data_IF_466048740910
#
_entry.id   IF_466048740910
#
_cell.length_a   1.000
_cell.length_b   1.000
_cell.length_c   1.000
_cell.angle_alpha   90.00
_cell.angle_beta   90.00
_cell.angle_gamma   90.00
#
_symmetry.space_group_name_H-M   'P 1'
#
loop_
_entity.id
_entity.type
_entity.pdbx_description
1 polymer ?
#
# COMPACT_ATOMS: atom_id res chain seq x y z
N UNK A 1 13.53 18.46 10.08
CA UNK A 1 13.72 16.98 9.54
C UNK A 1 12.55 16.38 9.99
N UNK A 2 11.25 16.77 8.83
CA UNK A 2 10.00 15.78 8.90
C UNK A 2 10.31 14.40 8.86
N UNK A 3 10.24 13.40 9.71
CA UNK A 3 10.29 12.46 9.51
C UNK A 3 9.69 11.63 9.22
N UNK A 4 10.47 10.49 8.46
CA UNK A 4 9.26 9.16 7.72
C UNK A 4 8.50 8.93 8.87
N UNK A 5 7.32 9.12 8.93
CA UNK A 5 5.97 8.25 9.88
C UNK A 5 5.83 6.93 9.15
N UNK A 6 6.97 5.94 9.38
CA UNK A 6 5.76 4.64 9.80
C UNK A 6 5.12 4.31 10.51
N UNK A 7 3.98 4.59 9.86
CA UNK A 7 2.69 4.13 11.08
C UNK A 7 2.20 2.96 10.91
N UNK A 8 1.86 2.44 12.34
CA UNK A 8 1.04 0.91 12.95
C UNK A 8 2.30 -0.23 12.89
N UNK A 9 2.34 -1.01 13.44
CA UNK A 9 2.88 -2.31 13.54
C UNK A 9 1.88 -3.41 13.39
N UNK A 10 2.21 -4.58 12.87
CA UNK A 10 1.47 -5.85 12.74
C UNK A 10 1.98 -7.06 13.32
N UNK A 11 2.06 -7.48 14.37
CA UNK A 11 2.98 -8.46 14.65
C UNK A 11 2.21 -10.21 14.65
N UNK A 12 1.14 -9.71 14.15
CA UNK A 12 -0.09 -10.93 14.00
C UNK A 12 0.08 -11.39 12.60
N UNK A 13 -0.13 -11.96 12.09
CA UNK A 13 -0.70 -12.80 10.31
C UNK A 13 -1.52 -11.85 9.20
N UNK A 14 -2.17 -11.22 10.34
CA UNK A 14 -3.39 -10.25 10.16
C UNK A 14 -4.05 -9.52 11.18
N UNK A 15 -4.39 -8.32 10.77
CA UNK A 15 -5.60 -7.29 11.70
C UNK A 15 -6.62 -6.47 10.96
N UNK A 16 -8.07 -6.54 11.55
CA UNK A 16 -8.93 -5.91 10.77
C UNK A 16 -9.59 -4.80 11.82
N UNK A 17 -10.03 -4.03 11.48
CA UNK A 17 -10.60 -2.69 12.39
C UNK A 17 -11.71 -2.21 11.23
N UNK A 18 -13.02 -2.27 12.35
CA UNK A 18 -14.00 -1.34 11.40
C UNK A 18 -13.78 -0.28 12.37
N UNK A 19 -13.72 0.91 11.05
CA UNK A 19 -12.88 2.41 12.12
C UNK A 19 -14.62 3.72 11.54
N UNK A 20 -14.94 3.99 12.09
CA UNK A 20 -16.11 5.04 12.00
C UNK A 20 -15.58 6.48 12.82
N UNK A 21 -14.97 7.64 11.92
CA UNK A 21 -14.45 8.97 12.12
C UNK A 21 -15.56 9.81 11.94
N UNK A 22 -15.77 10.52 13.42
CA UNK A 22 -17.00 11.19 12.66
C UNK A 22 -16.74 13.06 13.13
N UNK A 23 -15.42 13.05 12.82
CA UNK A 23 -14.56 14.41 12.64
C UNK A 23 -13.75 14.35 11.37
N UNK A 24 -13.71 15.77 10.83
CA UNK A 24 -12.52 15.86 9.76
C UNK A 24 -11.06 15.88 10.51
N UNK A 25 -10.62 14.89 9.80
CA UNK A 25 -8.84 14.63 10.86
C UNK A 25 -8.37 14.88 9.30
N UNK A 26 -6.97 15.38 9.62
CA UNK A 26 -6.12 15.69 8.54
C UNK A 26 -4.92 14.49 8.78
N UNK A 27 -4.66 13.76 7.67
CA UNK A 27 -3.79 12.88 7.26
C UNK A 27 -2.78 12.81 6.77
N UNK A 28 -1.75 12.59 7.31
CA UNK A 28 0.21 13.19 6.75
C UNK A 28 0.01 11.65 6.02
N UNK A 29 0.49 11.83 4.85
CA UNK A 29 1.46 11.09 4.05
C UNK A 29 2.61 9.87 5.25
N UNK A 30 2.31 8.28 4.82
CA UNK A 30 2.73 7.75 5.50
C UNK A 30 2.61 6.59 5.17
N UNK A 31 3.75 5.50 5.31
CA UNK A 31 3.79 4.09 4.90
C UNK A 31 4.03 2.99 5.68
N UNK A 32 3.25 2.02 5.40
CA UNK A 32 3.42 0.83 6.48
C UNK A 32 4.14 -0.36 5.81
N UNK A 33 4.79 -1.82 6.73
CA UNK A 33 5.63 -2.52 6.16
C UNK A 33 4.66 -3.74 6.31
N UNK A 34 3.61 -3.55 6.44
CA UNK A 34 2.74 -4.49 5.66
C UNK A 34 1.81 -4.25 4.38
N UNK A 35 0.97 -5.21 4.08
CA UNK A 35 -0.09 -4.70 3.23
C UNK A 35 -1.20 -4.25 3.76
N UNK A 36 -1.87 -3.48 3.43
CA UNK A 36 -3.53 -3.10 4.03
C UNK A 36 -4.60 -3.26 2.69
N UNK A 37 -5.55 -3.75 2.64
CA UNK A 37 -6.82 -3.63 2.13
C UNK A 37 -7.64 -2.92 2.86
N UNK A 38 -8.31 -2.14 2.10
CA UNK A 38 -8.97 -0.96 2.65
C UNK A 38 -10.67 -1.19 1.99
N UNK A 39 -11.59 -1.24 2.37
CA UNK A 39 -13.20 -1.67 2.24
C UNK A 39 -13.99 -0.38 2.53
N UNK A 40 -14.04 0.59 1.44
CA UNK A 40 -14.90 1.87 1.91
C UNK A 40 -16.11 1.91 1.91
N UNK A 41 -16.57 2.53 3.04
CA UNK A 41 -18.14 1.99 3.47
C UNK A 41 -19.16 3.56 3.45
N UNK A 42 -18.27 4.68 3.55
CA UNK A 42 -19.03 5.97 3.03
C UNK A 42 -18.10 6.77 3.91
N UNK A 43 -18.24 8.23 3.03
CA UNK A 43 -17.58 9.52 3.50
C UNK A 43 -17.70 10.27 2.10
N UNK A 44 -16.74 11.38 2.27
CA UNK A 44 -16.46 12.42 1.09
C UNK A 44 -15.21 12.11 1.06
N UNK A 45 -14.30 11.22 0.69
CA UNK A 45 -13.12 11.40 1.06
C UNK A 45 -12.43 10.68 -0.42
N UNK A 46 -11.19 11.42 -0.91
CA UNK A 46 -9.98 10.46 -1.89
C UNK A 46 -9.35 9.87 -1.45
N UNK A 47 -8.23 9.19 -1.73
CA UNK A 47 -7.38 8.53 -1.29
C UNK A 47 -6.05 8.85 -2.00
N UNK A 48 -5.02 8.96 -2.18
CA UNK A 48 -3.74 9.33 -2.56
C UNK A 48 -2.73 8.00 -2.50
N UNK A 49 -2.22 7.47 -3.40
CA UNK A 49 -1.38 6.45 -3.15
C UNK A 49 -0.07 6.74 -4.42
N UNK A 50 0.89 6.94 -4.20
CA UNK A 50 1.91 7.12 -5.02
C UNK A 50 1.77 8.23 -5.95
N UNK A 51 1.53 9.34 -5.09
CA UNK A 51 1.17 10.06 -6.59
C UNK A 51 -0.08 10.54 -7.35
N UNK A 52 -0.90 9.11 -7.07
CA UNK A 52 -2.26 8.82 -7.63
C UNK A 52 -3.51 9.12 -6.77
N UNK A 53 -4.48 9.97 -6.98
CA UNK A 53 -5.48 10.28 -6.58
C UNK A 53 -7.00 9.29 -6.79
N UNK A 54 -7.59 8.83 -6.02
CA UNK A 54 -8.81 8.09 -6.20
C UNK A 54 -10.11 8.55 -5.30
N UNK A 55 -11.03 8.99 -5.86
CA UNK A 55 -12.25 9.52 -5.39
C UNK A 55 -12.70 8.45 -5.31
N UNK A 56 -13.17 7.90 -4.07
CA UNK A 56 -14.03 6.59 -3.27
C UNK A 56 -15.28 6.58 -3.18
N UNK A 57 -15.98 5.63 -4.05
CA UNK A 57 -16.99 5.51 -3.74
C UNK A 57 -17.58 4.07 -2.64
N UNK A 58 -18.41 4.20 -1.75
CA UNK A 58 -19.13 3.04 -0.96
C UNK A 58 -18.94 1.60 -2.08
N UNK A 59 -18.09 0.85 -0.87
CA UNK A 59 -17.37 -0.65 -1.25
C UNK A 59 -16.20 -0.60 -1.90
N UNK A 60 -15.70 0.56 -2.82
CA UNK A 60 -14.41 0.31 -3.43
C UNK A 60 -13.68 -0.14 -1.85
N UNK A 61 -12.89 -0.96 -3.11
CA UNK A 61 -11.94 -1.90 -2.24
C UNK A 61 -10.40 -1.46 -2.58
N UNK A 62 -9.38 -0.52 -1.53
CA UNK A 62 -8.44 -0.07 -1.70
C UNK A 62 -7.37 -1.12 -2.06
N UNK A 63 -6.39 -1.29 -2.27
CA UNK A 63 -5.14 -1.86 -2.05
C UNK A 63 -3.88 -0.94 -1.79
N UNK A 64 -2.99 -1.24 -0.71
CA UNK A 64 -1.74 -0.32 -0.13
C UNK A 64 -0.58 -1.82 -0.32
N UNK A 65 0.17 -1.44 -0.96
CA UNK A 65 1.39 -2.78 -0.34
C UNK A 65 2.20 -1.81 0.30
N UNK A 66 2.74 -2.92 0.49
CA UNK A 66 3.99 -2.81 2.08
C UNK A 66 5.07 -1.30 1.35
N UNK A 67 4.97 -0.46 2.04
CA UNK A 67 5.90 0.62 1.62
C UNK A 67 5.49 1.35 0.41
N UNK A 68 4.47 1.25 -0.08
CA UNK A 68 3.58 2.69 -0.30
C UNK A 68 3.22 3.98 0.35
N UNK A 69 3.29 5.00 -0.31
CA UNK A 69 3.07 6.19 0.22
C UNK A 69 1.65 6.20 0.05
N UNK A 70 1.00 6.97 1.25
CA UNK A 70 -0.63 6.95 1.25
C UNK A 70 -0.84 8.12 2.13
N UNK A 71 -2.11 8.57 1.95
CA UNK A 71 -3.37 8.85 2.72
C UNK A 71 -4.30 9.08 2.18
N UNK A 72 -5.99 9.34 3.14
CA UNK A 72 -7.02 9.65 2.94
C UNK A 72 -6.81 10.96 2.94
N UNK A 73 -7.47 11.76 1.95
CA UNK A 73 -8.00 13.28 2.27
C UNK A 73 -9.54 13.71 2.33
N UNK A 74 -9.85 13.89 3.41
CA UNK A 74 -11.23 14.12 3.79
C UNK A 74 -12.00 15.64 3.38
N UNK A 75 -12.83 15.66 2.61
CA UNK A 75 -13.14 16.76 1.81
C UNK A 75 -13.94 17.59 3.02
N UNK A 76 -15.09 16.77 3.43
CA UNK A 76 -15.73 17.30 4.29
C UNK A 76 -16.20 16.88 5.88
N UNK A 77 -17.25 17.15 7.07
CA UNK A 77 -17.55 16.40 8.01
C UNK A 77 -18.38 15.25 8.43
N UNK A 78 -18.44 14.98 6.82
CA UNK A 78 -19.69 13.50 6.51
C UNK A 78 -18.64 12.52 7.46
N UNK A 79 -19.30 11.84 8.34
CA UNK A 79 -19.15 10.40 8.22
C UNK A 79 -17.86 9.02 7.74
N UNK A 80 -16.60 9.58 8.37
CA UNK A 80 -15.80 8.35 7.21
C UNK A 80 -15.52 6.74 7.99
N UNK A 81 -16.92 6.02 7.18
CA UNK A 81 -16.49 4.78 7.75
C UNK A 81 -15.96 3.66 6.96
N UNK A 82 -15.14 2.79 7.28
CA UNK A 82 -13.99 1.85 6.58
C UNK A 82 -13.79 1.10 7.38
N UNK A 83 -13.48 -0.27 6.86
CA UNK A 83 -13.09 -1.51 7.43
C UNK A 83 -11.23 -1.31 6.71
N UNK A 84 -10.83 -1.51 7.64
CA UNK A 84 -9.18 -1.80 7.24
C UNK A 84 -8.59 -3.19 7.62
N UNK A 85 -8.22 -3.94 6.98
CA UNK A 85 -7.10 -5.34 6.80
C UNK A 85 -6.06 -5.21 6.59
N UNK A 86 -5.26 -5.33 7.42
CA UNK A 86 -3.61 -5.39 7.49
C UNK A 86 -3.19 -6.84 7.47
N UNK A 87 -2.60 -6.84 6.28
CA UNK A 87 -2.08 -8.33 6.40
C UNK A 87 -0.50 -8.41 5.92
N UNK A 88 0.36 -9.34 6.49
CA UNK A 88 1.39 -9.87 6.08
C UNK A 88 1.84 -9.91 5.13
N UNK A 89 3.09 -9.14 4.56
CA UNK A 89 3.18 -10.13 2.89
C UNK A 89 3.71 -11.48 2.81
N UNK A 90 4.64 -11.95 4.45
CA UNK A 90 5.01 -13.12 4.74
C UNK A 90 4.25 -14.13 4.78
N UNK A 91 2.76 -13.78 5.65
CA UNK A 91 1.71 -15.05 5.77
C UNK A 91 1.03 -15.14 4.55
N UNK A 92 0.79 -14.09 3.58
CA UNK A 92 -0.16 -14.31 2.52
C UNK A 92 0.84 -14.77 1.51
N UNK A 93 2.23 -14.70 1.10
CA UNK A 93 3.44 -15.49 -0.04
C UNK A 93 3.59 -16.57 0.48
N UNK A 94 2.76 -17.37 1.59
CA UNK A 94 3.17 -18.66 1.84
C UNK A 94 2.11 -19.60 1.68
N UNK A 95 0.87 -18.79 0.98
CA UNK A 95 -0.19 -19.36 0.48
C UNK A 95 -0.36 -19.10 -1.16
N UNK A 96 0.85 -19.55 -1.60
CA UNK A 96 1.68 -19.62 -3.12
C UNK A 96 1.78 -20.69 -3.91
N UNK A 97 1.05 -21.29 -4.95
CA UNK A 97 1.97 -22.58 -5.63
C UNK A 97 1.78 -22.53 -7.17
N UNK A 98 1.94 -23.40 -8.07
CA UNK A 98 1.50 -23.38 -9.54
C UNK A 98 0.17 -22.79 -10.11
N UNK A 99 -0.64 -23.40 -9.07
CA UNK A 99 -2.21 -22.81 -9.59
C UNK A 99 -2.93 -21.95 -8.70
N UNK A 100 -2.48 -21.75 -7.96
CA UNK A 100 -2.92 -19.86 -6.89
C UNK A 100 -1.75 -18.91 -6.16
N UNK A 101 -2.27 -17.87 -6.24
CA UNK A 101 -1.24 -16.95 -5.92
C UNK A 101 -2.29 -16.14 -4.72
N UNK A 102 -2.38 -16.23 -3.38
CA UNK A 102 -3.14 -15.04 -2.71
C UNK A 102 -2.92 -13.68 -2.85
N UNK A 103 -1.46 -13.39 -3.10
CA UNK A 103 -0.90 -11.80 -3.61
C UNK A 103 -2.03 -11.34 -5.05
N UNK A 104 -2.40 -12.27 -5.45
CA UNK A 104 -3.10 -11.57 -6.84
C UNK A 104 -3.24 -10.76 -7.33
N UNK A 105 -4.28 -10.65 -6.22
CA UNK A 105 -5.20 -8.85 -5.59
C UNK A 105 -4.05 -8.01 -6.47
N UNK A 106 -3.16 -7.62 -5.25
CA UNK A 106 -2.30 -6.73 -5.34
C UNK A 106 -1.08 -6.80 -6.67
N UNK A 107 -1.04 -8.22 -7.40
CA UNK A 107 0.27 -7.99 -8.53
C UNK A 107 -1.13 -7.51 -9.61
N UNK A 108 -2.22 -7.52 -9.70
CA UNK A 108 -3.45 -7.35 -10.85
C UNK A 108 -3.65 -5.55 -10.58
N UNK A 109 -3.85 -5.36 -9.52
CA UNK A 109 -3.83 -4.17 -8.94
C UNK A 109 -2.53 -3.37 -10.01
N UNK A 110 -1.40 -3.36 -10.09
CA UNK A 110 0.00 -2.79 -10.06
C UNK A 110 0.26 -3.34 -11.96
N UNK A 111 -0.77 -4.44 -12.88
CA UNK A 111 -0.71 -4.23 -13.88
C UNK A 111 -1.47 -3.52 -14.46
N UNK A 112 -2.78 -2.86 -13.55
CA UNK A 112 -3.87 -2.15 -13.82
C UNK A 112 -3.78 -0.90 -13.73
N UNK A 113 -2.52 -0.46 -13.14
CA UNK A 113 -1.98 0.82 -12.46
C UNK A 113 -2.63 1.78 -11.87
N UNK A 114 -3.34 0.78 -11.12
CA UNK A 114 -4.74 1.10 -10.37
C UNK A 114 -4.96 0.55 -8.96
N UNK A 115 -4.74 1.61 -7.81
CA UNK A 115 -4.83 0.79 -6.25
C UNK A 115 -6.11 0.43 -5.95
N UNK A 116 -7.59 0.40 -6.44
CA UNK A 116 -8.89 1.25 -6.35
C UNK A 116 -9.58 0.42 -7.19
N UNK A 117 -10.65 -0.95 -6.76
CA UNK A 117 -11.34 -2.22 -7.27
C UNK A 117 -12.15 -1.49 -6.62
N UNK A 118 -13.57 -1.57 -7.87
CA UNK A 118 -14.97 -0.98 -7.78
C UNK A 118 -15.58 -2.30 -8.43
N UNK A 119 -16.48 -2.42 -7.16
CA UNK A 119 -17.42 -3.46 -7.70
C UNK A 119 -18.83 -3.08 -7.45
N UNK A 120 -19.93 -2.98 -8.44
CA UNK A 120 -21.24 -2.84 -8.46
C UNK A 120 -22.38 -3.45 -7.34
N UNK A 121 -22.02 -4.56 -7.18
CA UNK A 121 -22.07 -5.23 -6.59
C UNK A 121 -22.13 -6.00 -5.39
N UNK A 122 -21.14 -5.62 -4.64
CA UNK A 122 -20.02 -6.04 -3.36
C UNK A 122 -20.95 -6.48 -2.50
N UNK A 123 -22.45 -5.54 -1.91
CA UNK A 123 -23.22 -5.62 -0.91
C UNK A 123 -23.83 -7.21 -1.15
N UNK A 124 -23.75 -8.00 -2.02
CA UNK A 124 -24.47 -8.85 -2.51
C UNK A 124 -23.62 -10.00 -2.49
N UNK A 125 -22.50 -9.84 -2.75
CA UNK A 125 -21.34 -10.70 -3.59
C UNK A 125 -20.97 -11.64 -1.40
N UNK A 126 -20.68 -12.90 -2.10
CA UNK A 126 -19.98 -13.44 -1.16
C UNK A 126 -18.52 -13.08 -0.57
N UNK A 127 -18.17 -12.04 -0.67
CA UNK A 127 -16.67 -11.58 -0.34
C UNK A 127 -17.50 -10.57 0.64
N UNK A 128 -18.15 -10.17 0.89
CA UNK A 128 -19.19 -9.01 1.81
C UNK A 128 -19.78 -10.18 2.81
N UNK A 129 -20.33 -10.66 2.50
CA UNK A 129 -20.76 -12.10 3.63
C UNK A 129 -19.23 -12.56 4.46
N UNK A 130 -18.50 -12.75 3.72
CA UNK A 130 -17.21 -13.68 4.43
C UNK A 130 -16.68 -12.28 5.20
N UNK A 131 -16.24 -11.09 4.35
CA UNK A 131 -15.78 -9.56 5.46
C UNK A 131 -16.78 -9.43 6.72
N UNK A 132 -18.00 -9.70 6.80
CA UNK A 132 -18.89 -9.79 8.01
C UNK A 132 -18.70 -10.98 8.56
N UNK A 133 -18.70 -12.20 8.31
CA UNK A 133 -18.09 -13.09 9.22
C UNK A 133 -16.76 -13.22 9.94
N UNK A 134 -15.88 -12.54 8.80
CA UNK A 134 -14.69 -12.09 9.72
C UNK A 134 -14.41 -10.99 10.79
N UNK A 135 -15.28 -10.16 10.62
CA UNK A 135 -15.57 -8.95 11.60
C UNK A 135 -16.09 -9.71 13.24
N UNK A 136 -16.69 -9.87 12.64
CA UNK A 136 -17.59 -10.89 13.88
C UNK A 136 -16.80 -11.66 14.59
N UNK A 137 -15.62 -12.50 13.85
CA UNK A 137 -14.83 -13.31 14.94
C UNK A 137 -14.18 -12.77 15.43
N UNK A 138 -13.65 -11.43 15.47
CA UNK A 138 -12.96 -10.79 16.22
C UNK A 138 -12.94 -10.71 18.31
N UNK A 139 -15.07 -11.22 17.99
CA UNK A 139 -15.35 -10.53 19.03
C UNK A 139 -15.87 -12.54 19.79
N UNK A 140 -15.35 -13.34 19.04
CA UNK A 140 -15.89 -14.54 19.45
C UNK A 140 -14.73 -14.94 20.23
N UNK A 141 -15.28 -15.72 21.52
CA UNK A 141 -14.02 -16.42 22.04
C UNK A 141 -14.24 -17.67 22.85
N UNK A 142 -15.01 -18.40 21.38
CA UNK A 142 -15.67 -19.86 21.32
C UNK A 142 -14.51 -20.36 20.84
N UNK A 143 -14.69 -21.69 21.13
CA UNK A 143 -13.80 -22.77 20.62
C UNK A 143 -12.83 -22.61 19.36
N UNK A 144 -11.63 -23.05 19.61
CA UNK A 144 -10.83 -22.62 18.03
C UNK A 144 -11.01 -21.22 17.51
N UNK A 145 -11.54 -19.82 18.19
CA UNK A 145 -11.40 -18.99 17.54
C UNK A 145 -10.43 -18.22 16.64
N UNK A 146 -9.17 -18.39 17.35
CA UNK A 146 -7.95 -17.78 16.49
C UNK A 146 -7.76 -19.07 15.00
N UNK A 147 -8.20 -19.84 14.98
CA UNK A 147 -8.11 -20.86 13.59
C UNK A 147 -9.46 -20.39 12.87
N UNK A 148 -10.38 -20.38 13.30
CA UNK A 148 -11.79 -20.20 12.63
C UNK A 148 -11.35 -18.62 12.36
N UNK A 149 -10.69 -17.68 12.68
CA UNK A 149 -10.25 -16.09 12.17
C UNK A 149 -9.08 -16.39 10.75
N UNK A 150 -8.11 -17.42 10.84
CA UNK A 150 -7.68 -17.83 9.94
C UNK A 150 -8.14 -18.10 9.06
N UNK A 151 -8.77 -19.09 9.08
CA UNK A 151 -9.82 -19.66 8.32
C UNK A 151 -10.80 -19.02 7.15
N UNK A 152 -11.55 -17.64 7.96
CA UNK A 152 -11.85 -17.08 7.53
C UNK A 152 -11.50 -16.12 7.15
N UNK A 153 -9.67 -15.76 7.67
CA UNK A 153 -9.57 -14.41 6.41
C UNK A 153 -8.83 -15.68 5.07
N UNK A 154 -8.24 -16.10 4.92
CA UNK A 154 -8.16 -17.14 4.05
C UNK A 154 -9.13 -17.09 3.01
N UNK A 155 -10.24 -17.62 3.39
CA UNK A 155 -11.68 -17.48 2.21
C UNK A 155 -11.63 -15.92 1.89
N UNK A 156 -11.74 -14.79 2.79
CA UNK A 156 -11.54 -13.66 2.39
C UNK A 156 -10.40 -13.49 1.19
N UNK A 157 -9.77 -13.30 1.17
CA UNK A 157 -8.21 -13.50 0.37
C UNK A 157 -8.67 -14.04 -1.04
N UNK A 158 -9.18 -15.45 -0.70
CA UNK A 158 -9.74 -16.37 -1.77
C UNK A 158 -10.99 -15.69 -2.77
N UNK A 159 -11.48 -15.33 -1.80
CA UNK A 159 -12.99 -14.13 -2.81
C UNK A 159 -12.63 -13.30 -3.27
N UNK A 160 -11.76 -12.04 -2.94
CA UNK A 160 -11.35 -10.99 -3.11
C UNK A 160 -10.53 -11.59 -4.54
N UNK A 161 -9.99 -12.44 -4.40
CA UNK A 161 -8.73 -12.96 -5.64
C UNK A 161 -9.86 -12.99 -6.70
N UNK A 162 -10.82 -14.41 -6.56
CA UNK A 162 -11.62 -14.32 -6.91
C UNK A 162 -12.35 -13.19 -7.85
N UNK A 163 -12.62 -12.23 -7.41
CA UNK A 163 -13.27 -10.67 -7.59
C UNK A 163 -12.63 -10.41 -8.88
N UNK A 164 -11.61 -10.07 -8.59
CA UNK A 164 -10.15 -9.61 -9.72
C UNK A 164 -10.15 -10.62 -10.58
N UNK A 165 -10.66 -11.75 -11.02
CA UNK A 165 -10.29 -12.38 -11.90
C UNK A 165 -11.78 -12.31 -13.05
N UNK A 166 -12.88 -12.43 -12.23
CA UNK A 166 -14.06 -12.43 -13.00
C UNK A 166 -15.00 -11.17 -13.42
N UNK A 167 -15.08 -10.61 -14.56
CA UNK A 167 -15.16 -9.62 -15.47
C UNK A 167 -16.48 -8.77 -14.92
N UNK A 168 -17.13 -8.33 -13.83
CA UNK A 168 -17.67 -7.51 -13.64
C UNK A 168 -17.17 -6.23 -12.03
N UNK A 169 -15.44 -5.96 -12.25
CA UNK A 169 -14.99 -5.24 -11.75
C UNK A 169 -14.39 -3.98 -12.81
N UNK A 170 -14.43 -3.09 -12.09
CA UNK A 170 -13.58 -1.89 -13.03
C UNK A 170 -12.76 -1.41 -12.02
N UNK A 171 -10.74 -1.27 -12.63
CA UNK A 171 -10.26 -0.74 -11.31
C UNK A 171 -10.64 1.09 -12.18
N UNK A 172 -10.50 1.67 -11.15
CA UNK A 172 -10.56 3.10 -11.12
C UNK A 172 -9.73 3.66 -11.91
N UNK A 173 -9.96 4.51 -12.92
CA UNK A 173 -8.97 5.42 -13.32
C UNK A 173 -8.48 6.66 -12.29
N UNK A 174 -7.07 6.60 -12.33
CA UNK A 174 -6.23 7.99 -11.32
C UNK A 174 -7.26 8.99 -11.95
N UNK A 175 -7.45 10.14 -11.40
CA UNK A 175 -6.87 11.90 -12.11
C UNK A 175 -5.37 11.96 -11.47
N UNK A 176 -4.36 11.98 -12.65
CA UNK A 176 -3.06 11.99 -11.87
C UNK A 176 -3.29 13.46 -12.20
N UNK A 177 -2.96 13.92 -10.31
CA UNK A 177 -2.33 15.29 -10.29
C UNK A 177 -1.30 16.17 -11.12
N UNK A 178 -0.53 15.11 -11.20
CA UNK A 178 0.96 15.22 -11.64
C UNK A 178 1.50 14.68 -12.87
N UNK A 179 1.59 14.14 -14.14
CA UNK A 179 2.11 13.27 -14.72
C UNK A 179 3.51 12.98 -15.19
N UNK A 180 4.25 14.62 -15.34
CA UNK A 180 5.58 14.16 -14.36
C UNK A 180 6.16 13.73 -13.15
N UNK A 181 5.63 13.86 -12.01
CA UNK A 181 5.72 12.80 -11.14
C UNK A 181 5.37 11.73 -11.02
N UNK A 182 4.44 11.02 -11.50
CA UNK A 182 3.97 9.88 -11.95
C UNK A 182 5.16 9.40 -12.83
N UNK A 183 5.73 9.68 -13.41
CA UNK A 183 6.47 8.88 -14.68
C UNK A 183 8.22 9.35 -13.68
N UNK A 184 8.24 9.67 -13.03
CA UNK A 184 9.52 10.41 -12.36
C UNK A 184 9.27 9.33 -10.95
N UNK A 185 8.29 8.70 -10.31
CA UNK A 185 7.95 7.74 -9.44
C UNK A 185 8.22 6.59 -9.83
N UNK A 186 7.64 5.89 -11.04
CA UNK A 186 8.19 5.26 -12.02
C UNK A 186 9.40 4.96 -12.03
N UNK A 187 10.10 6.27 -12.59
CA UNK A 187 11.47 5.88 -13.13
C UNK A 187 12.22 5.45 -11.65
N UNK A 188 11.74 6.47 -10.59
CA UNK A 188 12.59 6.01 -9.02
C UNK A 188 12.60 4.40 -8.90
N UNK A 189 11.18 4.05 -8.82
CA UNK A 189 11.08 2.24 -8.65
C UNK A 189 11.99 1.69 -9.31
N UNK A 190 11.79 1.95 -10.84
CA UNK A 190 12.87 0.85 -11.84
C UNK A 190 14.31 1.03 -11.93
N UNK A 191 14.41 2.13 -11.37
CA UNK A 191 16.26 2.52 -11.57
C UNK A 191 15.87 2.88 -9.84
N UNK A 192 15.86 1.91 -8.64
CA UNK A 192 16.06 1.98 -7.57
C UNK A 192 17.59 1.98 -7.25
N UNK A 193 18.33 0.99 -7.79
CA UNK A 193 19.84 0.44 -7.61
C UNK A 193 20.57 1.24 -8.10
N UNK A 194 20.38 1.98 -9.19
CA UNK A 194 20.97 3.58 -10.03
C UNK A 194 21.50 4.44 -9.21
N UNK A 195 22.28 4.86 -9.26
CA UNK A 195 23.44 6.40 -9.02
C UNK A 195 22.40 7.73 -9.68
N UNK A 196 21.23 7.72 -8.71
CA UNK A 196 20.11 8.76 -9.05
C UNK A 196 20.72 10.19 -8.42
N UNK A 197 20.86 11.19 -9.27
CA UNK A 197 21.51 12.60 -8.44
C UNK A 197 19.99 13.59 -8.86
N UNK A 198 19.72 14.44 -8.48
CA UNK A 198 18.52 15.72 -8.81
C UNK A 198 18.91 16.05 -9.90
N UNK A 199 20.54 16.36 -10.78
CA UNK A 199 20.66 17.05 -11.82
C UNK A 199 20.58 16.54 -12.77
N UNK A 200 20.67 14.74 -13.02
CA UNK A 200 20.23 13.89 -14.06
C UNK A 200 18.94 14.26 -14.17
N UNK A 201 17.94 13.49 -13.02
CA UNK A 201 16.63 14.02 -13.04
C UNK A 201 16.18 15.02 -13.62
N UNK A 202 16.57 15.98 -13.18
CA UNK A 202 16.12 17.50 -14.32
C UNK A 202 16.34 17.66 -15.72
N UNK A 203 17.50 16.84 -16.09
CA UNK A 203 17.90 16.92 -17.26
C UNK A 203 16.81 15.83 -17.65
N UNK A 204 16.65 14.42 -17.56
CA UNK A 204 15.69 13.91 -18.15
C UNK A 204 14.95 14.09 -18.45
N UNK A 205 13.66 14.60 -17.00
CA UNK A 205 12.70 14.47 -16.97
C UNK A 205 12.14 16.35 -17.83
N UNK A 206 13.38 17.10 -18.18
CA UNK A 206 13.09 18.24 -18.70
C UNK A 206 12.69 19.40 -17.65
N UNK A 207 12.64 19.50 -16.65
CA UNK A 207 12.23 20.02 -15.39
C UNK A 207 12.90 20.79 -14.75
N UNK A 208 12.69 22.05 -14.15
CA UNK A 208 14.17 22.38 -13.25
C UNK A 208 14.05 22.03 -11.72
N UNK A 209 15.32 21.89 -11.47
CA UNK A 209 15.08 21.50 -9.79
C UNK A 209 14.74 21.60 -8.80
N UNK A 210 14.40 22.79 -8.81
CA UNK A 210 13.16 24.03 -8.00
C UNK A 210 12.09 23.26 -8.32
N UNK A 211 11.52 22.76 -9.48
CA UNK A 211 10.13 22.21 -9.43
C UNK A 211 10.19 20.88 -9.38
N UNK A 212 10.99 20.07 -9.61
CA UNK A 212 11.58 18.65 -9.45
C UNK A 212 11.12 18.28 -7.84
N UNK A 213 12.01 19.08 -6.82
CA UNK A 213 12.08 18.52 -5.85
C UNK A 213 10.64 19.75 -4.79
N UNK A 214 10.38 20.78 -5.24
CA UNK A 214 8.72 20.75 -4.94
C UNK A 214 7.63 20.23 -4.95
N UNK A 215 7.15 20.18 -6.34
CA UNK A 215 6.22 18.92 -6.67
C UNK A 215 6.09 17.71 -6.18
N UNK A 216 7.32 16.97 -6.18
CA UNK A 216 7.55 15.92 -5.70
C UNK A 216 7.08 15.65 -4.35
N UNK A 217 8.03 16.47 -3.64
CA UNK A 217 7.21 16.33 -2.58
C UNK A 217 5.51 17.10 -1.96
N UNK A 218 5.65 17.75 -2.71
CA UNK A 218 3.99 18.24 -2.29
C UNK A 218 3.10 17.21 -3.13
N UNK A 219 3.29 16.04 -3.91
CA UNK A 219 2.75 15.11 -4.39
C UNK A 219 2.54 13.98 -2.97
N UNK A 220 3.79 13.19 -3.13
CA UNK A 220 3.92 12.26 -2.26
C UNK A 220 4.56 12.76 -0.69
N UNK A 221 4.34 13.94 -0.09
CA UNK A 221 4.62 14.38 1.13
C UNK A 221 5.95 14.40 1.52
N UNK A 222 7.26 13.73 0.83
CA UNK A 222 8.43 12.78 0.91
C UNK A 222 9.87 13.99 -0.02
N UNK A 223 10.67 13.99 0.40
CA UNK A 223 12.24 14.33 -0.59
C UNK A 223 12.37 12.90 -1.56
N UNK A 224 12.48 13.24 -2.68
CA UNK A 224 13.64 12.10 -3.62
C UNK A 224 14.29 11.28 -3.17
N UNK A 225 15.39 12.07 -2.44
CA UNK A 225 15.94 11.23 -1.66
C UNK A 225 15.83 10.41 -0.32
N UNK A 226 15.04 11.10 0.45
CA UNK A 226 13.94 10.20 1.41
C UNK A 226 13.53 9.47 0.75
N UNK A 227 12.44 9.26 -0.25
CA UNK A 227 11.69 8.39 -0.92
C UNK A 227 12.77 7.28 -1.64
N UNK A 228 13.32 7.56 -2.23
CA UNK A 228 14.49 6.68 -2.34
C UNK A 228 15.05 5.74 -1.55
N UNK A 229 15.83 6.60 -0.14
CA UNK A 229 16.08 5.46 1.23
C UNK A 229 15.41 4.80 1.61
N UNK A 230 14.11 5.18 1.62
CA UNK A 230 12.96 4.23 2.22
C UNK A 230 12.94 3.02 1.28
N UNK A 231 12.78 3.03 0.07
CA UNK A 231 12.50 2.18 -0.66
C UNK A 231 13.92 1.15 -0.73
N UNK A 232 15.19 1.26 -0.93
CA UNK A 232 16.12 0.61 -1.08
C UNK A 232 16.15 -0.29 0.64
N UNK A 233 15.41 0.98 1.65
CA UNK A 233 15.78 -0.20 3.10
C UNK A 233 14.81 -1.19 2.85
N UNK A 234 13.37 -1.09 2.59
CA UNK A 234 12.35 -2.01 2.06
C UNK A 234 13.26 -2.99 1.17
N UNK A 235 13.75 -3.00 -0.15
CA UNK A 235 14.10 -3.74 -0.83
C UNK A 235 15.25 -4.46 -0.04
N UNK A 236 16.10 -4.32 1.04
CA UNK A 236 17.21 -4.60 1.29
C UNK A 236 16.69 -6.03 2.66
N UNK A 237 15.20 -5.39 3.13
CA UNK A 237 15.05 -6.33 3.78
C UNK A 237 14.11 -7.29 3.47
N UNK A 238 13.79 -7.45 1.89
CA UNK A 238 13.57 -8.78 1.47
C UNK A 238 14.09 -9.39 1.04
N UNK A 239 15.32 -8.63 0.33
CA UNK A 239 16.50 -9.69 0.52
C UNK A 239 17.21 -10.36 1.41
N UNK A 240 17.07 -9.56 2.74
CA UNK A 240 17.85 -9.90 4.29
C UNK A 240 16.50 -11.55 4.60
N UNK A 241 15.50 -11.21 4.62
CA UNK A 241 14.01 -12.12 4.49
C UNK A 241 14.38 -13.51 3.96
N UNK A 242 15.00 -13.01 2.67
CA UNK A 242 15.22 -14.17 1.22
C UNK A 242 16.35 -14.81 1.69
N UNK A 243 17.48 -14.29 2.65
CA UNK A 243 18.61 -15.09 3.46
C UNK A 243 19.71 -14.71 2.39
N UNK A 244 19.69 -13.22 1.87
CA UNK A 244 20.96 -12.59 1.59
C UNK A 244 21.54 -12.34 3.13
N UNK A 245 23.00 -12.63 2.54
CA UNK A 245 24.12 -11.41 3.89
C UNK A 245 23.75 -10.20 3.91
N UNK A 246 23.59 -9.54 5.13
CA UNK A 246 23.24 -8.26 5.56
C UNK A 246 23.95 -7.36 3.81
N UNK A 247 25.36 -7.16 4.26
CA UNK A 247 25.79 -6.69 3.55
C UNK A 247 26.01 -6.40 2.31
N UNK A 248 25.74 -7.38 1.69
CA UNK A 248 25.14 -7.95 0.10
C UNK A 248 23.86 -7.38 0.15
N UNK A 249 22.72 -7.40 0.65
CA UNK A 249 21.52 -7.10 0.68
C UNK A 249 21.93 -5.05 0.40
N UNK A 250 22.40 -4.77 1.27
CA UNK A 250 22.68 -3.56 1.37
C UNK A 250 22.63 -2.93 -0.08
N UNK A 251 24.13 -3.11 -1.02
CA UNK A 251 24.43 -3.14 -2.14
C UNK A 251 23.85 -3.38 -3.23
N UNK A 252 23.02 -4.65 -3.10
CA UNK A 252 22.07 -4.46 -3.72
C UNK A 252 21.00 -4.41 -4.10
N UNK A 253 20.24 -3.37 -2.93
CA UNK A 253 19.14 -2.46 -2.70
C UNK A 253 19.51 -0.90 -3.52
N UNK A 254 20.75 -1.14 -3.65
CA UNK A 254 21.58 0.22 -4.01
C UNK A 254 21.83 1.28 -2.96
N UNK A 255 22.33 1.30 -1.87
CA UNK A 255 23.32 1.51 -1.18
C UNK A 255 24.34 1.90 -1.46
N UNK A 256 25.44 2.90 -1.53
CA UNK A 256 26.74 3.42 -2.07
C UNK A 256 27.63 2.28 -0.74
N UNK A 257 27.28 3.00 0.44
CA UNK A 257 28.16 2.31 1.66
C UNK A 257 27.13 1.66 2.64
N UNK A 258 27.84 1.16 2.98
CA UNK A 258 27.00 0.31 4.46
C UNK A 258 27.09 0.92 5.85
N UNK A 259 27.75 2.49 5.79
CA UNK A 259 27.30 3.27 7.15
C UNK A 259 26.26 4.23 7.05
N UNK A 260 25.87 4.34 5.47
CA UNK A 260 24.70 5.23 5.37
C UNK A 260 23.36 4.02 5.01
N UNK A 261 23.51 2.95 4.90
CA UNK A 261 22.48 2.23 5.24
C UNK A 261 22.19 1.91 6.28
N UNK A 262 23.23 1.02 6.78
CA UNK A 262 23.34 1.06 8.84
C UNK A 262 22.54 2.23 9.58
N UNK A 263 22.99 3.39 9.35
CA UNK A 263 21.97 4.29 9.63
C UNK A 263 21.23 4.60 9.49
N UNK A 264 20.23 4.30 8.43
CA UNK A 264 18.87 4.44 7.78
C UNK A 264 18.28 2.88 8.27
N UNK A 265 18.95 1.67 8.58
CA UNK A 265 17.97 1.02 8.81
C UNK A 265 18.19 0.97 10.54
N UNK A 266 18.24 1.50 11.29
CA UNK A 266 18.25 1.68 12.78
C UNK A 266 17.40 2.55 13.23
N UNK A 267 16.96 3.47 12.13
CA UNK A 267 15.74 4.56 12.52
C UNK A 267 14.65 3.95 12.26
#
# INVERSE_FOLDING_TARGET
>A
MENYEKTGYLTTNFKMFHIIDRQKKDFSFHYHDFNKILIFIRGDVSYCIEGHSYELQPYDVVFVKAGEIHRPVIHSDAVYERIIIYVSPDFISSYQNENYDLNYCFKKAQEEKSNVLRMDSFHRSKLYEVTCELEKSFSDADYAGELYQNILFLEFMIQLNRATIHNHIDYVNTSASNPKILALLDFLNTHLTEDISIDRLSEQFYISKYYLMHSFKEETGYTIGNYLTTRRLLRARDLIRDGSPITEACFASGFKNYSSFSRAYKK
#
